data_IF_684340946249
#
_entry.id   IF_684340946249
#
_cell.length_a   1.000
_cell.length_b   1.000
_cell.length_c   1.000
_cell.angle_alpha   90.00
_cell.angle_beta   90.00
_cell.angle_gamma   90.00
#
_symmetry.space_group_name_H-M   'P 1'
#
loop_
_entity.id
_entity.type
_entity.pdbx_description
1 polymer ?
#
# COMPACT_ATOMS: atom_id res chain seq x y z
N UNK A 1 -45.57 39.74 30.07
CA UNK A 1 -44.47 39.80 28.27
C UNK A 1 -43.54 38.44 28.56
N UNK A 2 -43.58 37.76 29.65
CA UNK A 2 -41.99 37.14 30.22
C UNK A 2 -41.66 35.78 30.38
N UNK A 3 -42.98 35.36 30.09
CA UNK A 3 -43.17 33.69 30.17
C UNK A 3 -42.07 33.06 28.71
N UNK A 4 -42.40 33.80 27.93
CA UNK A 4 -41.86 33.19 25.90
C UNK A 4 -40.78 34.04 26.20
N UNK A 5 -40.01 34.85 26.56
CA UNK A 5 -38.65 34.96 26.55
C UNK A 5 -37.78 34.42 27.57
N UNK A 6 -38.67 33.64 28.37
CA UNK A 6 -37.89 33.24 29.58
C UNK A 6 -37.34 31.64 28.89
N UNK A 7 -38.58 31.02 28.27
CA UNK A 7 -38.35 29.95 27.92
C UNK A 7 -37.85 29.88 26.69
N UNK A 8 -36.80 30.99 25.56
CA UNK A 8 -36.33 31.29 24.77
C UNK A 8 -34.58 31.12 25.09
N UNK A 9 -34.77 31.89 26.53
CA UNK A 9 -33.38 31.95 27.22
C UNK A 9 -32.80 30.75 27.66
N UNK A 10 -33.71 29.40 27.98
CA UNK A 10 -33.89 28.42 28.76
C UNK A 10 -33.28 27.55 27.18
N UNK A 11 -33.96 27.73 26.07
CA UNK A 11 -33.69 27.40 24.79
C UNK A 11 -32.06 27.21 24.08
N UNK A 12 -31.92 28.26 24.48
CA UNK A 12 -30.64 29.36 24.01
C UNK A 12 -29.47 28.96 24.84
N UNK A 13 -29.73 28.59 25.74
CA UNK A 13 -28.59 27.43 26.74
C UNK A 13 -28.39 26.47 26.51
N UNK A 14 -29.53 26.07 26.41
CA UNK A 14 -29.77 24.46 26.34
C UNK A 14 -28.69 24.23 25.03
N UNK A 15 -28.81 25.00 23.77
CA UNK A 15 -28.62 24.90 22.38
C UNK A 15 -26.96 25.09 22.63
N UNK A 16 -26.42 26.03 23.34
CA UNK A 16 -25.41 26.48 23.72
C UNK A 16 -24.30 25.26 24.21
N UNK A 17 -25.09 24.47 25.30
CA UNK A 17 -24.53 23.33 26.05
C UNK A 17 -24.21 22.09 25.31
N UNK A 18 -25.39 22.13 24.43
CA UNK A 18 -25.77 20.69 23.62
C UNK A 18 -24.28 20.97 22.55
N UNK A 19 -24.42 22.54 21.66
CA UNK A 19 -23.37 22.16 20.56
C UNK A 19 -22.27 22.00 20.64
N UNK A 20 -21.26 22.37 21.61
CA UNK A 20 -20.06 22.25 22.05
C UNK A 20 -19.93 20.60 21.57
N UNK A 21 -20.31 20.36 22.81
CA UNK A 21 -20.17 18.22 23.14
C UNK A 21 -20.69 17.79 21.67
N UNK A 22 -21.36 18.33 20.65
CA UNK A 22 -22.29 17.57 19.46
C UNK A 22 -20.81 17.93 18.09
N UNK A 23 -20.51 19.30 18.27
CA UNK A 23 -19.34 19.29 17.30
C UNK A 23 -18.24 18.89 17.66
N UNK A 24 -18.03 18.74 18.95
CA UNK A 24 -16.55 17.35 19.38
C UNK A 24 -16.70 16.21 18.68
N UNK A 25 -18.30 15.75 19.19
CA UNK A 25 -18.49 14.34 18.82
C UNK A 25 -18.26 13.92 17.39
N UNK A 26 -19.21 14.92 16.75
CA UNK A 26 -18.95 14.69 15.05
C UNK A 26 -17.55 15.27 14.66
N UNK A 27 -16.70 15.89 15.01
CA UNK A 27 -15.41 16.31 14.52
C UNK A 27 -14.39 14.74 15.16
N UNK A 28 -14.59 14.07 16.06
CA UNK A 28 -14.01 13.30 16.59
C UNK A 28 -14.66 11.95 15.63
N UNK A 29 -15.75 11.89 15.05
CA UNK A 29 -16.29 10.57 14.43
C UNK A 29 -15.75 10.74 12.67
N UNK A 30 -15.40 11.89 12.64
CA UNK A 30 -14.72 12.19 11.25
C UNK A 30 -13.26 12.02 11.15
N UNK A 31 -12.79 12.67 12.26
CA UNK A 31 -11.56 12.40 12.54
C UNK A 31 -11.25 10.78 12.48
N UNK A 32 -11.86 10.07 13.12
CA UNK A 32 -11.86 8.39 12.39
C UNK A 32 -12.12 8.05 11.47
N UNK A 33 -13.17 8.34 11.14
CA UNK A 33 -13.40 7.68 9.77
C UNK A 33 -12.88 8.41 8.48
N UNK A 34 -12.12 9.43 8.72
CA UNK A 34 -10.97 9.84 7.58
C UNK A 34 -9.58 9.14 8.11
N UNK A 35 -9.47 8.39 8.81
CA UNK A 35 -8.22 7.37 8.98
C UNK A 35 -8.62 6.52 8.46
N UNK A 36 -10.05 5.59 8.55
CA UNK A 36 -10.11 4.41 7.83
C UNK A 36 -10.42 4.73 6.27
N UNK A 37 -10.94 5.96 6.14
CA UNK A 37 -10.80 6.05 4.54
C UNK A 37 -9.65 6.35 4.39
N UNK A 38 -8.48 7.34 4.52
CA UNK A 38 -7.36 7.43 4.14
C UNK A 38 -6.71 5.88 4.53
N UNK A 39 -6.67 5.31 5.41
CA UNK A 39 -6.42 3.69 4.92
C UNK A 39 -7.32 2.62 3.91
N UNK A 40 -7.83 2.90 3.63
CA UNK A 40 -8.30 2.18 2.37
C UNK A 40 -8.02 2.59 1.19
N UNK A 41 -7.75 3.90 1.15
CA UNK A 41 -7.52 4.61 0.02
C UNK A 41 -5.94 4.57 -0.54
N UNK A 42 -5.38 3.72 0.25
CA UNK A 42 -3.64 3.29 -0.17
C UNK A 42 -4.16 1.66 -0.41
N UNK A 43 -4.78 0.80 -0.21
CA UNK A 43 -5.01 -0.48 -0.42
C UNK A 43 -5.55 -0.32 -2.36
N UNK A 44 -6.42 1.01 -2.25
CA UNK A 44 -6.87 0.88 -4.14
C UNK A 44 -5.68 0.79 -4.91
N UNK A 45 -4.38 1.79 -4.32
CA UNK A 45 -3.33 2.29 -5.44
C UNK A 45 -2.48 1.30 -5.30
N UNK A 46 -2.33 0.14 -4.34
CA UNK A 46 -1.54 -0.83 -4.70
C UNK A 46 -2.60 -2.33 -5.57
N UNK A 47 -3.47 -1.95 -5.46
CA UNK A 47 -4.63 -3.24 -6.63
C UNK A 47 -4.31 -2.77 -7.83
N UNK A 48 -4.55 -1.50 -7.70
CA UNK A 48 -4.09 -0.92 -9.21
C UNK A 48 -3.14 -1.45 -9.80
N UNK A 49 -1.89 -0.83 -9.55
CA UNK A 49 -0.41 -1.56 -9.14
C UNK A 49 -0.35 -2.65 -9.58
N UNK A 50 -1.05 -3.90 -9.17
CA UNK A 50 -0.50 -5.65 -9.35
C UNK A 50 -1.38 -5.60 -10.45
N UNK A 51 -3.05 -5.29 -10.93
CA UNK A 51 -3.24 -5.33 -11.97
C UNK A 51 -2.55 -4.51 -13.07
N UNK A 52 -1.51 -3.50 -13.11
CA UNK A 52 -1.13 -3.24 -14.21
C UNK A 52 0.28 -3.93 -14.53
N UNK A 53 0.75 -4.86 -13.24
CA UNK A 53 1.74 -5.61 -13.90
C UNK A 53 1.58 -6.77 -14.40
N UNK A 54 0.83 -7.25 -14.17
CA UNK A 54 -0.64 -8.64 -14.44
C UNK A 54 -1.30 -8.50 -16.07
N UNK A 55 -1.07 -6.94 -16.24
CA UNK A 55 -1.03 -6.49 -17.88
C UNK A 55 0.07 -7.00 -18.43
N UNK A 56 1.61 -6.14 -18.30
CA UNK A 56 2.58 -5.73 -18.67
C UNK A 56 3.06 -7.73 -18.81
N UNK A 57 2.78 -8.73 -17.87
CA UNK A 57 3.00 -9.79 -18.15
C UNK A 57 2.33 -10.65 -18.87
N UNK A 58 1.19 -10.25 -19.21
CA UNK A 58 0.10 -10.50 -20.66
C UNK A 58 0.49 -9.99 -21.87
N UNK A 59 1.54 -9.22 -21.72
CA UNK A 59 2.09 -8.57 -23.21
C UNK A 59 3.45 -9.01 -23.63
N UNK A 60 3.84 -9.55 -22.25
CA UNK A 60 5.48 -9.87 -22.71
C UNK A 60 5.39 -11.30 -22.64
N UNK A 61 4.60 -12.28 -22.26
CA UNK A 61 4.81 -13.68 -22.30
C UNK A 61 5.63 -14.58 -22.17
N UNK A 62 6.55 -14.45 -23.02
CA UNK A 62 8.18 -14.87 -22.73
C UNK A 62 8.93 -14.29 -22.04
N UNK A 63 8.79 -13.29 -21.14
CA UNK A 63 9.83 -12.97 -20.17
C UNK A 63 9.00 -13.34 -18.88
N UNK A 64 10.35 -13.86 -17.50
CA UNK A 64 10.29 -14.68 -16.56
C UNK A 64 9.21 -13.75 -15.50
N UNK A 65 8.53 -13.05 -15.82
CA UNK A 65 7.96 -11.94 -14.55
C UNK A 65 6.71 -12.28 -14.65
N UNK A 66 6.04 -13.42 -14.64
CA UNK A 66 4.52 -13.87 -13.96
C UNK A 66 5.12 -14.47 -12.59
N UNK A 67 3.99 -14.56 -11.81
CA UNK A 67 4.21 -15.06 -10.66
C UNK A 67 4.85 -16.80 -10.54
N UNK A 68 4.17 -17.19 -11.56
CA UNK A 68 4.71 -18.80 -11.61
C UNK A 68 6.31 -18.66 -12.55
N UNK A 69 6.98 -18.64 -11.85
CA UNK A 69 8.54 -18.88 -13.00
C UNK A 69 8.66 -19.95 -14.14
N UNK A 70 8.96 -19.71 -15.11
CA UNK A 70 9.73 -20.71 -15.80
C UNK A 70 10.55 -21.70 -15.24
N UNK A 71 10.33 -23.13 -15.68
CA UNK A 71 11.22 -24.65 -15.54
C UNK A 71 12.76 -24.37 -16.51
N UNK A 72 12.34 -23.61 -17.14
CA UNK A 72 13.45 -23.38 -18.36
C UNK A 72 13.08 -22.17 -19.03
N UNK A 73 13.84 -21.38 -18.75
CA UNK A 73 13.76 -19.74 -19.42
C UNK A 73 14.52 -19.43 -20.81
N UNK A 74 13.55 -19.12 -22.14
CA UNK A 74 14.01 -18.66 -22.76
C UNK A 74 15.21 -17.80 -22.90
N UNK A 75 16.41 -18.02 -24.22
CA UNK A 75 17.40 -16.70 -23.67
C UNK A 75 16.40 -15.87 -24.67
N UNK A 76 16.82 -14.06 -24.04
CA UNK A 76 16.22 -13.35 -24.29
C UNK A 76 17.17 -12.52 -24.83
N UNK A 77 16.94 -11.59 -25.89
CA UNK A 77 17.03 -10.80 -26.94
C UNK A 77 17.62 -9.83 -25.80
N UNK A 78 18.61 -8.65 -26.26
CA UNK A 78 18.81 -7.34 -25.18
C UNK A 78 17.35 -6.35 -24.93
N UNK A 79 16.34 -6.66 -26.53
CA UNK A 79 15.25 -5.74 -26.18
C UNK A 79 14.93 -6.18 -24.88
N UNK A 80 14.34 -7.47 -24.76
CA UNK A 80 13.37 -8.52 -23.82
C UNK A 80 14.34 -8.28 -22.53
N UNK A 81 15.78 -8.02 -22.73
CA UNK A 81 15.94 -8.38 -21.32
C UNK A 81 15.83 -6.54 -20.28
N UNK A 82 15.49 -5.46 -21.57
CA UNK A 82 15.46 -4.43 -20.77
C UNK A 82 14.00 -4.44 -20.38
N UNK A 83 13.02 -4.83 -21.68
CA UNK A 83 12.08 -4.76 -21.23
C UNK A 83 11.52 -6.00 -19.45
N UNK A 84 12.87 -7.27 -19.46
CA UNK A 84 12.46 -7.96 -18.30
C UNK A 84 12.43 -6.68 -16.67
N UNK A 85 14.47 -6.13 -17.19
CA UNK A 85 14.40 -5.51 -15.83
C UNK A 85 13.39 -3.98 -15.45
N UNK A 86 12.61 -3.58 -16.84
CA UNK A 86 11.35 -2.44 -16.27
C UNK A 86 10.51 -3.46 -15.44
N UNK A 87 9.88 -3.98 -16.40
CA UNK A 87 8.64 -5.05 -15.26
C UNK A 87 9.27 -5.63 -14.01
N UNK A 88 10.39 -6.05 -13.88
CA UNK A 88 11.12 -6.13 -12.17
C UNK A 88 10.77 -4.84 -11.38
N UNK A 89 11.79 -4.22 -12.16
CA UNK A 89 11.13 -2.65 -11.33
C UNK A 89 10.25 -1.79 -10.75
N UNK A 90 9.15 -2.43 -11.69
CA UNK A 90 7.63 -2.10 -11.16
C UNK A 90 7.44 -2.80 -10.19
N UNK A 91 7.78 -3.95 -10.09
CA UNK A 91 7.05 -5.13 -9.06
C UNK A 91 8.55 -4.64 -7.89
N UNK A 92 9.61 -4.30 -7.57
CA UNK A 92 9.99 -3.48 -6.98
C UNK A 92 9.35 -2.86 -5.96
N UNK A 93 9.25 -1.31 -6.65
CA UNK A 93 8.32 -0.25 -6.50
C UNK A 93 6.97 -0.77 -6.11
N UNK A 94 6.29 -1.84 -6.11
CA UNK A 94 5.07 -2.55 -5.20
C UNK A 94 5.33 -2.99 -3.98
N UNK A 95 6.39 -3.57 -3.93
CA UNK A 95 7.17 -4.38 -2.98
C UNK A 95 7.84 -3.52 -1.87
N UNK A 96 8.43 -2.37 -1.97
CA UNK A 96 8.99 -1.38 -1.46
C UNK A 96 7.48 -0.63 -0.85
N UNK A 97 6.40 0.04 -1.50
CA UNK A 97 5.24 0.68 -1.20
C UNK A 97 4.72 -0.43 -0.04
N UNK A 98 4.09 -1.62 -0.46
CA UNK A 98 3.82 -2.90 0.58
C UNK A 98 4.29 -2.50 2.10
N UNK A 99 5.97 -2.92 1.99
CA UNK A 99 6.82 -2.40 2.99
C UNK A 99 6.38 -1.51 3.91
N UNK A 100 6.81 -0.18 3.21
CA UNK A 100 6.24 0.86 3.65
C UNK A 100 4.93 1.23 4.38
N UNK A 101 3.69 0.94 4.01
CA UNK A 101 2.52 0.49 4.53
C UNK A 101 2.40 -0.23 5.48
N UNK A 102 3.26 -1.19 5.57
CA UNK A 102 2.98 -2.26 6.86
C UNK A 102 3.93 -2.22 7.67
N UNK A 103 5.16 -1.24 7.78
CA UNK A 103 6.09 -1.54 8.34
C UNK A 103 6.26 -0.60 9.86
N UNK A 104 5.11 -0.06 10.34
CA UNK A 104 4.48 1.03 11.18
C UNK A 104 3.05 0.06 11.80
N UNK A 105 2.58 -0.92 11.54
CA UNK A 105 1.68 -1.60 11.81
C UNK A 105 1.40 -2.14 13.43
N UNK A 106 0.27 -1.69 14.05
CA UNK A 106 0.15 -2.28 15.16
C UNK A 106 -0.94 -3.40 15.36
N UNK A 107 -1.72 -3.12 14.21
CA UNK A 107 -2.59 -4.35 14.29
C UNK A 107 -2.55 -5.54 13.96
N UNK A 108 -3.16 -7.07 14.16
CA UNK A 108 -2.83 -8.42 13.69
C UNK A 108 -3.12 -8.39 12.83
N UNK A 109 -4.53 -7.64 11.81
CA UNK A 109 -4.74 -8.12 10.56
C UNK A 109 -3.91 -7.58 9.37
N UNK A 110 -3.15 -6.61 10.00
CA UNK A 110 -1.88 -6.27 8.99
C UNK A 110 -0.83 -6.60 9.09
N UNK A 111 -0.59 -7.56 10.22
CA UNK A 111 0.53 -8.45 10.39
C UNK A 111 0.48 -9.43 9.43
N UNK A 112 -0.59 -10.27 9.34
CA UNK A 112 -1.30 -11.38 8.65
C UNK A 112 -1.19 -10.75 7.42
N UNK A 113 -1.27 -9.74 6.95
CA UNK A 113 -0.77 -9.60 5.13
C UNK A 113 0.15 -9.10 5.03
N UNK A 114 1.36 -8.84 6.15
CA UNK A 114 2.57 -8.61 5.77
C UNK A 114 3.09 -9.77 5.67
N UNK A 115 2.77 -10.85 6.26
CA UNK A 115 3.40 -11.83 6.43
C UNK A 115 3.10 -12.64 4.73
N UNK A 116 2.38 -12.54 4.59
CA UNK A 116 1.84 -12.99 2.83
C UNK A 116 2.75 -11.98 1.52
N UNK A 117 3.29 -10.85 1.87
CA UNK A 117 4.38 -9.98 1.08
C UNK A 117 5.54 -10.18 1.52
N UNK A 118 5.92 -10.46 2.64
CA UNK A 118 7.11 -10.76 3.30
C UNK A 118 7.82 -12.52 2.46
N UNK A 119 7.02 -13.36 2.10
CA UNK A 119 6.89 -14.42 1.74
C UNK A 119 7.24 -14.38 0.09
N UNK A 120 6.54 -13.54 -0.68
CA UNK A 120 6.16 -13.03 -2.00
C UNK A 120 7.69 -12.63 -2.49
N UNK A 121 8.11 -11.88 -1.70
CA UNK A 121 9.62 -11.30 -2.06
C UNK A 121 10.63 -12.07 -2.15
N UNK A 122 11.09 -12.65 -0.77
CA UNK A 122 11.69 -13.56 -0.63
C UNK A 122 11.81 -14.58 -1.97
N UNK A 123 10.52 -15.21 -2.38
CA UNK A 123 10.48 -15.90 -3.28
C UNK A 123 11.05 -15.60 -4.51
N UNK A 124 10.58 -14.76 -4.80
CA UNK A 124 11.44 -13.34 -5.77
C UNK A 124 12.56 -13.26 -5.66
N UNK A 125 13.51 -13.17 -4.34
CA UNK A 125 14.59 -12.78 -4.35
C UNK A 125 15.84 -14.13 -3.98
N UNK A 126 15.03 -14.94 -4.37
CA UNK A 126 15.57 -16.70 -5.07
C UNK A 126 15.26 -16.40 -6.76
N UNK A 127 14.89 -16.10 -7.44
CA UNK A 127 15.12 -15.80 -8.55
C UNK A 127 16.25 -14.82 -9.41
N UNK A 128 16.96 -15.54 -10.23
CA UNK A 128 18.04 -15.17 -10.80
C UNK A 128 18.09 -13.93 -11.31
N UNK A 129 16.85 -13.38 -12.31
CA UNK A 129 16.71 -12.63 -13.27
C UNK A 129 16.29 -11.48 -12.08
N UNK A 130 15.50 -12.04 -11.18
CA UNK A 130 15.31 -10.81 -9.99
C UNK A 130 16.95 -10.10 -9.31
N UNK A 131 17.38 -11.06 -8.61
CA UNK A 131 18.47 -11.42 -7.88
C UNK A 131 19.41 -9.69 -8.74
N UNK A 132 19.34 -10.52 -10.19
CA UNK A 132 20.08 -9.54 -11.03
C UNK A 132 19.87 -8.14 -10.72
N UNK A 133 18.48 -7.80 -10.84
CA UNK A 133 18.06 -6.67 -11.05
C UNK A 133 17.87 -6.02 -9.43
N UNK A 134 17.65 -6.73 -8.18
CA UNK A 134 17.93 -6.11 -7.27
C UNK A 134 19.68 -5.62 -7.05
N UNK A 135 20.51 -6.85 -7.55
CA UNK A 135 21.73 -6.17 -6.89
C UNK A 135 22.70 -4.93 -7.76
N UNK A 136 21.70 -4.18 -9.21
CA UNK A 136 21.91 -3.33 -9.58
C UNK A 136 20.94 -2.13 -9.32
N UNK A 137 19.85 -2.29 -8.53
CA UNK A 137 18.87 -1.24 -8.71
C UNK A 137 18.81 -1.29 -7.30
N UNK A 138 18.87 -1.90 -6.31
CA UNK A 138 17.95 -1.92 -4.91
C UNK A 138 18.82 -0.55 -4.10
N UNK A 139 19.92 0.38 -4.47
CA UNK A 139 20.55 1.24 -3.58
C UNK A 139 19.65 2.61 -4.27
N UNK A 140 18.50 2.21 -5.14
CA UNK A 140 17.71 3.51 -5.48
C UNK A 140 16.42 3.33 -4.56
N UNK A 141 15.91 2.71 -3.87
CA UNK A 141 15.16 2.28 -3.02
C UNK A 141 15.77 2.72 -1.51
N UNK A 142 14.15 2.46 -0.68
CA UNK A 142 14.13 2.54 0.87
C UNK A 142 15.14 1.67 1.93
N UNK A 143 15.81 2.62 1.88
CA UNK A 143 17.20 2.22 3.08
C UNK A 143 16.53 0.53 4.12
N UNK A 144 15.18 1.32 4.73
CA UNK A 144 14.73 0.46 5.72
C UNK A 144 14.28 -0.60 4.78
N UNK A 145 13.65 -0.67 3.83
CA UNK A 145 13.38 -1.94 2.72
C UNK A 145 14.24 -2.59 2.42
N UNK A 146 15.40 -2.15 1.72
CA UNK A 146 16.72 -2.81 1.16
C UNK A 146 17.57 -3.60 2.04
N UNK A 147 17.40 -2.77 3.42
CA UNK A 147 17.98 -3.27 4.74
C UNK A 147 17.60 -4.82 5.50
N UNK A 148 15.91 -4.92 5.10
CA UNK A 148 15.11 -5.81 5.47
C UNK A 148 15.59 -7.14 4.42
N UNK A 149 16.19 -6.93 3.46
CA UNK A 149 16.32 -8.15 2.11
C UNK A 149 17.18 -8.31 2.01
N UNK A 150 18.74 -7.59 2.03
CA UNK A 150 19.86 -8.05 1.90
C UNK A 150 20.48 -8.89 2.75
N UNK A 151 19.98 -9.52 4.14
CA UNK A 151 20.23 -9.89 5.26
C UNK A 151 21.00 -11.52 4.87
#
# INVERSE_FOLDING_TARGET
>A
MDITSHYLELATFLITIMGVPAALFIYLREQHNQRTEREYGTYDALDDKYIEIQQLCLEHPSLDVFDSPFVNPPALTEEQKKQEEAILLIRISIFERAFLMYQRTRSQAKKDQWEGWEIEINEWLARDNFKAVWAEHSPYFDKSFVQSFNA
#
